data_IF_854544656280
#
_entry.id   IF_854544656280
#
_cell.length_a   1.000
_cell.length_b   1.000
_cell.length_c   1.000
_cell.angle_alpha   90.00
_cell.angle_beta   90.00
_cell.angle_gamma   90.00
#
_symmetry.space_group_name_H-M   'P 1'
#
loop_
_entity.id
_entity.type
_entity.pdbx_description
1 polymer ?
#
# COMPACT_ATOMS: atom_id res chain seq x y z
N UNK A 1 -35.07 21.35 0.16
CA UNK A 1 -35.29 19.81 0.06
C UNK A 1 -34.22 18.79 0.49
N UNK A 2 -33.80 18.84 1.61
CA UNK A 2 -33.16 17.63 2.94
C UNK A 2 -32.98 17.34 4.22
N UNK A 3 -34.35 16.90 4.05
CA UNK A 3 -34.52 16.20 5.39
C UNK A 3 -34.95 14.53 5.01
N UNK A 4 -34.34 13.71 4.53
CA UNK A 4 -34.33 12.08 4.62
C UNK A 4 -33.52 11.45 4.28
N UNK A 5 -32.50 11.23 4.95
CA UNK A 5 -30.96 10.40 5.02
C UNK A 5 -31.36 10.01 7.11
N UNK A 6 -31.34 10.65 7.30
CA UNK A 6 -31.20 10.35 9.00
C UNK A 6 -31.69 8.82 9.51
N UNK A 7 -33.05 8.37 8.83
CA UNK A 7 -33.98 7.81 9.76
C UNK A 7 -33.25 5.59 9.29
N UNK A 8 -32.25 5.81 8.64
CA UNK A 8 -32.07 4.32 8.00
C UNK A 8 -30.30 3.62 9.18
N UNK A 9 -30.05 4.35 9.26
CA UNK A 9 -28.48 3.81 10.24
C UNK A 9 -29.07 3.12 11.41
N UNK A 10 -30.09 3.24 12.12
CA UNK A 10 -30.65 2.66 13.35
C UNK A 10 -30.82 1.53 13.08
N UNK A 11 -31.83 0.47 12.45
CA UNK A 11 -31.83 -0.51 12.27
C UNK A 11 -30.54 -1.43 11.97
N UNK A 12 -29.47 -1.09 11.53
CA UNK A 12 -28.37 -1.80 11.37
C UNK A 12 -27.26 -1.49 12.37
N UNK A 13 -27.67 -0.54 13.12
CA UNK A 13 -26.70 -0.76 14.11
C UNK A 13 -27.23 -1.50 15.77
N UNK A 14 -28.86 -1.84 15.38
CA UNK A 14 -29.40 -2.85 16.51
C UNK A 14 -29.39 -4.12 16.44
N UNK A 15 -28.94 -4.65 15.17
CA UNK A 15 -28.73 -5.74 15.10
C UNK A 15 -27.39 -6.47 15.31
N UNK A 16 -26.28 -5.96 15.83
CA UNK A 16 -24.99 -5.66 15.99
C UNK A 16 -25.09 -6.08 17.47
N UNK A 17 -25.71 -6.22 18.24
CA UNK A 17 -25.70 -6.89 20.15
C UNK A 17 -25.02 -7.94 19.96
N UNK A 18 -26.19 -9.26 19.20
CA UNK A 18 -25.42 -10.78 19.02
C UNK A 18 -24.90 -11.06 18.08
N UNK A 19 -24.95 -10.57 16.85
CA UNK A 19 -24.43 -10.89 15.50
C UNK A 19 -22.76 -10.19 15.79
N UNK A 20 -23.02 -8.63 16.18
CA UNK A 20 -22.12 -7.96 16.07
C UNK A 20 -20.77 -8.52 17.06
N UNK A 21 -21.45 -9.17 18.08
CA UNK A 21 -20.45 -9.55 19.29
C UNK A 21 -19.61 -10.79 18.84
N UNK A 22 -19.71 -11.43 17.68
CA UNK A 22 -19.66 -12.64 17.24
C UNK A 22 -18.82 -12.46 16.43
N UNK A 23 -19.12 -11.30 15.19
CA UNK A 23 -17.94 -10.43 14.42
C UNK A 23 -17.23 -10.01 14.90
N UNK A 24 -17.05 -9.70 16.08
CA UNK A 24 -15.87 -8.47 16.72
C UNK A 24 -15.33 -9.41 17.52
N UNK A 25 -15.40 -10.41 17.75
CA UNK A 25 -14.51 -11.86 18.56
C UNK A 25 -13.80 -12.23 17.42
N UNK A 26 -14.54 -12.68 16.41
CA UNK A 26 -13.99 -13.38 15.24
C UNK A 26 -12.88 -12.61 15.00
N UNK A 27 -13.06 -11.61 14.54
CA UNK A 27 -11.88 -10.62 14.05
C UNK A 27 -10.70 -10.40 14.99
N UNK A 28 -11.59 -9.82 15.71
CA UNK A 28 -10.31 -9.91 16.85
C UNK A 28 -9.15 -11.07 17.28
N UNK A 29 -9.91 -12.50 17.56
CA UNK A 29 -9.10 -13.61 17.20
C UNK A 29 -8.01 -13.51 16.06
N UNK A 30 -9.00 -13.58 14.57
CA UNK A 30 -8.36 -13.17 13.59
C UNK A 30 -6.98 -12.84 13.73
N UNK A 31 -7.14 -11.33 14.05
CA UNK A 31 -5.92 -10.68 14.22
C UNK A 31 -4.98 -10.81 15.06
N UNK A 32 -5.53 -11.22 15.97
CA UNK A 32 -4.56 -11.43 17.52
C UNK A 32 -3.56 -13.07 16.92
N UNK A 33 -4.26 -14.24 16.04
CA UNK A 33 -3.54 -15.14 15.39
C UNK A 33 -2.56 -14.40 14.29
N UNK A 34 -2.83 -13.95 13.50
CA UNK A 34 -1.91 -13.27 12.28
C UNK A 34 -1.04 -11.93 12.60
N UNK A 35 -1.15 -11.48 14.08
CA UNK A 35 -0.23 -10.96 14.32
C UNK A 35 0.78 -11.79 15.21
N UNK A 36 0.43 -12.61 15.78
CA UNK A 36 1.87 -13.88 16.72
C UNK A 36 1.90 -14.48 15.25
N UNK A 37 1.56 -15.34 14.21
CA UNK A 37 2.10 -15.52 13.23
C UNK A 37 3.26 -14.68 12.52
N UNK A 38 2.75 -13.45 12.73
CA UNK A 38 4.12 -12.28 11.83
C UNK A 38 5.12 -11.83 12.83
N UNK A 39 4.60 -11.69 14.17
CA UNK A 39 6.20 -11.58 15.00
C UNK A 39 6.69 -13.02 15.27
N UNK A 40 5.84 -14.20 15.61
CA UNK A 40 7.14 -15.53 15.18
C UNK A 40 7.63 -15.48 14.02
N UNK A 41 7.08 -15.02 12.79
CA UNK A 41 8.23 -15.15 11.73
C UNK A 41 9.08 -14.23 11.77
N UNK A 42 8.71 -12.95 12.40
CA UNK A 42 10.08 -11.96 12.59
C UNK A 42 10.92 -12.10 13.61
N UNK A 43 10.79 -12.95 14.69
CA UNK A 43 11.87 -13.51 16.18
C UNK A 43 12.36 -14.36 15.42
N UNK A 44 11.66 -15.51 14.56
CA UNK A 44 12.59 -16.98 13.77
C UNK A 44 13.38 -16.23 12.61
N UNK A 45 13.38 -14.99 12.50
CA UNK A 45 13.73 -14.28 10.93
C UNK A 45 15.30 -15.01 10.31
N UNK A 46 15.97 -15.42 11.61
CA UNK A 46 17.61 -16.28 10.91
C UNK A 46 17.26 -17.20 9.75
N UNK A 47 15.99 -18.25 10.00
CA UNK A 47 15.80 -19.22 9.32
C UNK A 47 15.07 -18.87 8.06
N UNK A 48 14.93 -17.58 7.85
CA UNK A 48 14.24 -17.15 6.81
C UNK A 48 15.09 -15.67 5.78
N UNK A 49 15.88 -15.40 6.90
CA UNK A 49 17.14 -13.84 6.20
C UNK A 49 17.98 -15.34 5.54
N UNK A 50 18.33 -14.64 4.12
CA UNK A 50 19.32 -14.95 3.30
C UNK A 50 21.04 -14.40 4.41
N UNK A 51 21.26 -14.86 5.32
CA UNK A 51 22.53 -14.91 5.97
C UNK A 51 23.76 -14.40 4.89
N UNK A 52 23.57 -15.36 4.20
CA UNK A 52 24.92 -15.09 3.23
C UNK A 52 25.18 -13.68 2.34
N UNK A 53 24.80 -12.60 2.91
CA UNK A 53 24.81 -11.50 1.95
C UNK A 53 25.15 -10.33 3.41
N UNK A 54 26.09 -9.48 2.60
CA UNK A 54 26.48 -8.05 3.47
C UNK A 54 25.02 -7.25 3.78
N UNK A 55 24.26 -7.21 2.99
CA UNK A 55 22.83 -6.74 3.11
C UNK A 55 21.69 -7.40 4.32
N UNK A 56 21.12 -7.68 5.31
CA UNK A 56 20.53 -8.27 6.21
C UNK A 56 19.05 -7.88 6.17
N UNK A 57 18.82 -7.10 4.54
CA UNK A 57 17.45 -6.84 3.84
C UNK A 57 16.62 -7.97 3.56
N UNK A 58 15.39 -7.79 4.28
CA UNK A 58 13.95 -9.19 4.65
C UNK A 58 13.14 -8.37 3.83
N UNK A 59 12.82 -9.02 2.60
CA UNK A 59 11.79 -8.50 2.24
C UNK A 59 10.29 -8.90 2.44
N UNK A 60 10.56 -10.12 3.62
CA UNK A 60 9.57 -11.78 4.18
C UNK A 60 9.31 -12.82 3.32
N UNK A 61 8.44 -13.53 3.70
CA UNK A 61 8.41 -15.37 3.35
C UNK A 61 8.31 -15.23 2.35
N UNK A 62 7.70 -14.84 1.41
CA UNK A 62 6.20 -15.08 0.14
C UNK A 62 6.38 -14.72 -0.64
N UNK A 63 8.46 -14.29 -1.47
CA UNK A 63 8.43 -13.57 -2.69
C UNK A 63 9.76 -13.48 -3.17
N UNK A 64 10.53 -14.19 -2.41
CA UNK A 64 12.22 -14.57 -2.83
C UNK A 64 12.89 -12.94 -2.83
N UNK A 65 14.17 -13.22 -2.18
CA UNK A 65 14.74 -12.27 -1.79
C UNK A 65 14.88 -11.32 -3.35
N UNK A 66 15.96 -12.15 -4.07
CA UNK A 66 16.40 -11.47 -5.77
C UNK A 66 15.58 -10.76 -6.30
N UNK A 67 14.43 -11.11 -6.36
CA UNK A 67 12.91 -10.59 -7.24
C UNK A 67 12.96 -9.02 -6.89
N UNK A 68 12.60 -9.21 -5.34
CA UNK A 68 12.39 -7.98 -4.81
C UNK A 68 13.48 -7.16 -4.52
N UNK A 69 14.77 -7.58 -4.94
CA UNK A 69 16.01 -6.28 -4.41
C UNK A 69 15.98 -6.05 -6.32
N UNK A 70 15.96 -6.33 -7.70
CA UNK A 70 16.24 -6.34 -8.43
C UNK A 70 15.07 -5.34 -8.55
N UNK A 71 13.63 -5.88 -8.09
CA UNK A 71 12.51 -4.43 -8.22
C UNK A 71 13.05 -3.30 -7.63
N UNK A 72 13.57 -3.51 -6.40
CA UNK A 72 13.98 -2.42 -5.31
C UNK A 72 14.80 -1.38 -6.15
N UNK A 73 15.74 -2.13 -6.65
CA UNK A 73 16.56 -1.09 -7.56
C UNK A 73 16.46 -0.54 -9.04
N UNK A 74 15.45 -0.92 -9.16
CA UNK A 74 14.90 -0.28 -10.33
C UNK A 74 13.39 0.75 -10.40
N UNK A 75 12.86 0.65 -8.98
CA UNK A 75 12.32 1.90 -8.53
C UNK A 75 12.13 2.87 -7.80
N UNK A 76 12.13 4.30 -8.79
CA UNK A 76 12.75 6.14 -8.24
C UNK A 76 11.30 6.44 -7.80
N UNK A 77 11.55 8.05 -7.29
CA UNK A 77 11.01 8.69 -6.48
C UNK A 77 10.29 9.32 -7.13
N UNK A 78 8.74 8.76 -7.12
CA UNK A 78 7.87 9.55 -7.71
C UNK A 78 7.13 8.38 -8.61
N UNK A 79 7.53 7.29 -8.62
CA UNK A 79 6.83 5.81 -8.65
C UNK A 79 5.28 5.57 -8.24
N UNK A 80 4.78 5.25 -9.14
CA UNK A 80 3.59 4.97 -8.31
C UNK A 80 2.69 3.48 -8.08
N UNK A 81 2.67 3.16 -6.63
CA UNK A 81 2.14 1.76 -6.19
C UNK A 81 0.61 1.71 -6.40
N UNK A 82 0.17 0.70 -6.67
CA UNK A 82 -0.98 0.17 -6.85
C UNK A 82 -1.06 -0.93 -5.71
N UNK A 83 -1.94 -0.97 -4.30
CA UNK A 83 -2.23 -1.55 -3.83
C UNK A 83 -3.48 -2.47 -3.43
N UNK A 84 -3.72 -3.82 -3.40
CA UNK A 84 -4.91 -4.54 -3.22
C UNK A 84 -4.75 -5.19 -1.40
N UNK A 85 -5.47 -5.50 -0.48
CA UNK A 85 -5.46 -5.88 0.62
C UNK A 85 -6.02 -7.01 0.90
N UNK A 86 -5.77 -8.21 1.80
CA UNK A 86 -6.17 -9.07 2.35
C UNK A 86 -6.76 -9.24 4.31
N UNK A 87 -7.85 -8.67 3.80
CA UNK A 87 -8.60 -8.09 4.79
C UNK A 87 -8.40 -8.93 6.27
N UNK A 88 -8.04 -10.46 5.76
CA UNK A 88 -8.55 -11.63 6.52
C UNK A 88 -7.05 -11.82 7.18
N UNK A 89 -6.04 -10.85 6.43
CA UNK A 89 -4.26 -10.88 7.16
C UNK A 89 -4.03 -9.55 7.75
N UNK A 90 -4.67 -8.48 8.08
CA UNK A 90 -4.40 -7.80 9.00
C UNK A 90 -4.20 -7.93 10.22
N UNK A 91 -2.84 -7.34 10.84
CA UNK A 91 -2.57 -7.22 12.15
C UNK A 91 -3.36 -6.79 13.30
N UNK A 92 -4.55 -6.19 12.71
CA UNK A 92 -5.76 -5.80 14.13
C UNK A 92 -7.16 -5.51 14.06
N UNK A 93 -7.70 -6.00 14.89
CA UNK A 93 -9.53 -5.54 14.41
C UNK A 93 -9.59 -4.00 13.75
N UNK A 94 -8.75 -3.19 14.41
CA UNK A 94 -9.73 -1.65 13.35
C UNK A 94 -8.69 -2.22 11.40
N UNK A 95 -7.79 -2.33 11.77
CA UNK A 95 -7.24 -2.37 10.19
C UNK A 95 -8.44 -3.16 9.64
N UNK A 96 -9.10 -4.40 10.34
CA UNK A 96 -9.43 -5.58 9.42
C UNK A 96 -10.83 -4.58 9.08
N UNK A 97 -11.42 -4.51 10.14
CA UNK A 97 -13.02 -3.35 9.94
C UNK A 97 -12.41 -2.36 9.08
N UNK A 98 -11.45 -1.23 8.90
CA UNK A 98 -11.50 -0.72 7.91
C UNK A 98 -11.38 -0.94 6.70
N UNK A 99 -10.34 -2.38 6.89
CA UNK A 99 -10.27 -3.40 5.35
C UNK A 99 -11.66 -3.57 4.24
N UNK A 100 -12.05 -4.15 5.14
CA UNK A 100 -13.61 -4.71 4.67
C UNK A 100 -14.52 -3.77 4.65
N UNK A 101 -14.78 -2.16 5.14
CA UNK A 101 -15.66 -1.53 5.08
C UNK A 101 -15.37 -0.75 3.59
N UNK A 102 -13.94 -0.52 3.76
CA UNK A 102 -13.04 -0.25 2.02
C UNK A 102 -13.49 -1.16 1.09
N UNK A 103 -13.45 -2.16 0.76
CA UNK A 103 -14.10 -3.29 0.07
C UNK A 103 -15.48 -3.54 -0.41
N UNK A 104 -16.15 -3.20 1.02
CA UNK A 104 -17.62 -3.18 0.54
C UNK A 104 -17.97 -1.77 -0.27
N UNK A 105 -17.51 -0.65 0.04
CA UNK A 105 -17.63 1.03 -0.42
C UNK A 105 -17.39 0.89 -1.83
N UNK A 106 -16.26 0.23 -2.42
CA UNK A 106 -15.59 0.57 -3.30
C UNK A 106 -15.03 -0.92 -4.08
N UNK A 107 -16.37 -1.99 -4.39
CA UNK A 107 -16.60 -2.89 -4.86
C UNK A 107 -16.25 -3.04 -6.55
N UNK A 108 -16.21 -2.05 -7.17
CA UNK A 108 -15.68 -1.74 -8.55
C UNK A 108 -14.21 -1.56 -8.55
N UNK A 109 -13.42 -0.68 -7.78
CA UNK A 109 -12.40 -0.61 -7.85
C UNK A 109 -11.37 -1.84 -8.07
N UNK A 110 -10.52 -1.81 -8.96
CA UNK A 110 -9.05 -3.28 -9.23
C UNK A 110 -7.98 -2.97 -8.30
N UNK A 111 -8.20 -1.46 -6.79
CA UNK A 111 -7.24 -1.34 -6.53
C UNK A 111 -7.76 -0.70 -4.63
N UNK A 112 -7.49 -1.12 -3.39
CA UNK A 112 -7.93 -0.73 -2.22
C UNK A 112 -7.06 0.29 -2.12
N UNK A 113 -5.80 0.81 -2.41
CA UNK A 113 -4.93 1.64 -2.22
C UNK A 113 -4.47 2.15 -3.04
N UNK A 114 -3.27 3.32 -3.26
CA UNK A 114 -1.96 3.87 -3.92
C UNK A 114 -0.97 3.98 -2.74
N UNK A 115 0.08 3.86 -3.36
CA UNK A 115 1.21 4.40 -2.42
C UNK A 115 2.07 5.05 -3.40
N UNK A 116 3.04 6.38 -3.14
CA UNK A 116 4.35 6.88 -3.98
C UNK A 116 5.76 6.41 -3.13
N UNK A 117 6.56 5.97 -4.06
CA UNK A 117 8.00 5.65 -3.67
C UNK A 117 8.78 7.03 -3.57
N UNK A 118 9.37 7.42 -2.54
CA UNK A 118 10.48 7.88 -2.45
C UNK A 118 11.89 7.52 -2.05
N UNK A 119 13.27 7.90 -2.95
CA UNK A 119 14.58 7.30 -2.85
C UNK A 119 15.41 8.45 -2.03
N UNK A 120 15.84 7.93 -1.08
CA UNK A 120 17.10 8.56 -0.84
C UNK A 120 18.65 8.24 -0.98
N UNK A 121 19.43 8.52 0.00
CA UNK A 121 21.07 7.93 0.19
C UNK A 121 20.73 7.05 1.15
N UNK A 122 19.72 6.93 1.90
CA UNK A 122 19.57 5.89 3.03
C UNK A 122 18.68 5.10 2.93
N UNK A 123 17.80 4.92 1.61
CA UNK A 123 16.93 3.64 1.36
C UNK A 123 16.01 4.63 -0.04
N UNK A 124 15.04 3.27 0.44
CA UNK A 124 13.90 3.67 -0.32
C UNK A 124 12.59 3.21 0.47
N UNK A 125 11.64 4.53 0.45
CA UNK A 125 10.73 4.14 1.51
C UNK A 125 9.38 4.37 0.61
N UNK A 126 8.35 3.67 0.89
CA UNK A 126 6.52 3.82 0.29
C UNK A 126 6.11 4.80 1.30
N UNK A 127 5.53 5.85 0.62
CA UNK A 127 4.39 6.80 1.53
C UNK A 127 2.98 6.01 0.33
N UNK A 128 2.36 5.25 1.72
CA UNK A 128 0.95 4.44 1.32
C UNK A 128 -0.15 5.27 2.20
N UNK A 129 -1.16 5.12 1.81
CA UNK A 129 -2.48 5.41 2.09
C UNK A 129 -2.59 3.41 2.66
N UNK A 130 -2.52 3.34 3.94
CA UNK A 130 -3.24 2.27 5.08
C UNK A 130 -3.99 2.38 5.19
N UNK A 131 -5.58 1.61 5.01
CA UNK A 131 -7.00 1.79 5.72
C UNK A 131 -6.87 3.52 6.26
N UNK A 132 -6.84 3.99 4.93
CA UNK A 132 -7.58 5.74 5.54
C UNK A 132 -6.19 6.43 6.37
N UNK A 133 -5.01 6.03 6.76
CA UNK A 133 -3.61 6.78 7.20
C UNK A 133 -2.78 6.86 6.27
N UNK A 134 -2.55 8.17 6.11
CA UNK A 134 -0.91 7.82 5.62
C UNK A 134 0.09 7.40 6.37
N UNK A 135 0.81 6.80 5.96
CA UNK A 135 2.30 5.63 6.31
C UNK A 135 3.40 5.90 5.73
N UNK A 136 4.49 5.91 5.92
CA UNK A 136 5.40 6.07 5.59
C UNK A 136 6.56 5.02 6.18
N UNK A 137 7.16 3.91 5.32
CA UNK A 137 8.02 2.81 5.27
C UNK A 137 9.09 2.46 4.53
N UNK A 138 9.89 2.27 5.38
CA UNK A 138 11.05 1.73 3.78
C UNK A 138 10.30 0.12 3.32
N UNK A 139 10.72 0.40 1.79
CA UNK A 139 10.85 -0.80 1.18
C UNK A 139 10.59 -2.07 1.45
N UNK A 140 11.02 -2.44 2.21
CA UNK A 140 11.76 -3.99 2.83
C UNK A 140 10.27 -4.12 4.08
N UNK A 141 10.27 -3.44 4.64
CA UNK A 141 8.72 -3.69 5.88
C UNK A 141 7.48 -3.17 5.39
N UNK A 142 7.84 -2.68 4.00
CA UNK A 142 6.64 -2.20 3.36
C UNK A 142 5.62 -3.80 2.82
N UNK A 143 6.83 -4.15 2.06
CA UNK A 143 6.69 -5.46 1.80
C UNK A 143 6.45 -6.65 2.72
N UNK A 144 6.90 -6.56 3.59
CA UNK A 144 6.69 -7.75 4.96
C UNK A 144 5.27 -7.73 5.52
N UNK A 145 4.57 -6.62 4.44
CA UNK A 145 3.11 -6.75 5.31
C UNK A 145 2.32 -7.97 4.98
N UNK A 146 1.81 -8.54 5.69
CA UNK A 146 1.07 -10.02 5.36
C UNK A 146 -0.17 -9.53 4.85
N UNK A 147 -0.85 -8.29 5.21
CA UNK A 147 -2.09 -8.43 4.53
C UNK A 147 -1.84 -7.58 2.93
N UNK A 148 -0.85 -7.47 2.52
CA UNK A 148 -0.52 -7.64 1.02
C UNK A 148 -0.92 -8.35 -0.35
N UNK A 149 -2.10 -8.51 -0.87
CA UNK A 149 -3.11 -9.70 -1.61
C UNK A 149 -2.00 -9.14 -2.65
N UNK A 150 -1.94 -8.14 -3.36
CA UNK A 150 -1.67 -8.15 -4.27
C UNK A 150 -0.72 -6.16 -4.47
N UNK A 151 0.32 -6.11 -5.33
CA UNK A 151 1.16 -5.01 -5.99
C UNK A 151 1.60 -5.01 -7.03
N UNK A 152 1.36 -3.84 -7.86
CA UNK A 152 1.40 -3.47 -8.70
C UNK A 152 2.50 -2.08 -8.88
N UNK A 153 3.30 -1.83 -9.84
CA UNK A 153 3.98 -0.29 -9.87
C UNK A 153 4.06 0.28 -11.01
N UNK A 154 3.78 1.77 -10.68
CA UNK A 154 3.95 2.22 -12.90
C UNK A 154 5.10 3.34 -12.59
N UNK A 155 6.33 3.39 -13.52
CA UNK A 155 6.83 4.45 -13.14
C UNK A 155 6.43 5.41 -13.77
N UNK A 156 6.76 7.25 -13.38
CA UNK A 156 6.82 8.40 -13.78
C UNK A 156 7.24 8.75 -14.77
N UNK A 157 7.12 8.87 -15.91
CA UNK A 157 7.84 9.29 -17.10
C UNK A 157 7.52 10.99 -17.24
N UNK A 158 8.61 11.57 -17.05
CA UNK A 158 8.63 12.86 -17.16
C UNK A 158 9.36 13.08 -18.96
N UNK A 159 8.84 13.63 -20.30
CA UNK A 159 8.84 13.91 -21.11
C UNK A 159 9.65 15.45 -21.37
N UNK A 160 10.88 15.53 -22.16
CA UNK A 160 11.82 16.17 -22.62
C UNK A 160 12.46 16.73 -21.08
N UNK A 161 13.14 16.03 -20.33
CA UNK A 161 13.22 16.58 -19.15
C UNK A 161 14.65 17.00 -19.09
N UNK A 162 15.17 18.56 -18.67
CA UNK A 162 16.27 19.30 -18.36
C UNK A 162 16.72 18.53 -17.25
N UNK A 163 18.03 18.24 -16.78
CA UNK A 163 18.69 18.12 -15.74
C UNK A 163 17.73 19.45 -14.88
N UNK A 164 17.57 20.48 -14.20
CA UNK A 164 16.98 21.46 -13.94
C UNK A 164 15.70 21.33 -13.50
N UNK A 165 14.92 20.26 -14.43
CA UNK A 165 13.08 20.36 -13.81
C UNK A 165 13.48 19.30 -13.53
N UNK A 166 14.45 17.49 -13.22
CA UNK A 166 14.79 16.86 -12.52
C UNK A 166 14.79 16.94 -11.26
N UNK A 167 15.52 18.09 -11.34
CA UNK A 167 16.49 18.48 -9.47
C UNK A 167 15.42 19.05 -9.31
N UNK A 168 13.99 20.25 -9.36
CA UNK A 168 13.34 20.93 -8.62
C UNK A 168 12.03 19.43 -8.60
N UNK A 169 12.00 18.79 -9.48
CA UNK A 169 10.90 17.41 -9.14
C UNK A 169 11.61 17.12 -8.10
N UNK A 170 12.58 16.54 -8.03
CA UNK A 170 13.30 15.55 -6.79
C UNK A 170 13.03 16.48 -5.32
N UNK A 171 13.53 17.99 -5.50
CA UNK A 171 13.35 18.55 -4.21
C UNK A 171 11.88 18.90 -3.92
N UNK A 172 10.87 18.89 -4.81
CA UNK A 172 9.67 18.60 -4.48
C UNK A 172 9.00 17.77 -3.43
N UNK A 173 9.90 16.07 -4.03
CA UNK A 173 9.13 14.93 -3.82
C UNK A 173 10.01 14.67 -2.16
N UNK A 174 11.35 14.85 -2.29
CA UNK A 174 12.17 15.15 -0.47
C UNK A 174 11.67 16.33 0.30
N UNK A 175 11.26 17.32 -0.10
CA UNK A 175 9.96 18.52 0.72
C UNK A 175 9.02 18.09 1.38
N UNK A 176 8.05 17.40 0.13
CA UNK A 176 6.98 16.58 0.76
C UNK A 176 7.18 15.48 1.71
N UNK A 177 8.14 14.37 1.25
CA UNK A 177 8.46 13.35 2.10
C UNK A 177 9.09 13.84 3.94
N UNK A 178 9.78 15.20 3.65
CA UNK A 178 10.57 15.52 5.07
C UNK A 178 9.22 16.18 5.87
N UNK A 179 7.96 16.54 5.22
CA UNK A 179 6.74 16.56 5.86
C UNK A 179 6.33 15.87 6.34
N UNK A 180 6.37 14.63 5.86
CA UNK A 180 5.70 13.50 6.29
C UNK A 180 6.44 12.71 7.39
N UNK A 181 7.61 12.99 7.33
CA UNK A 181 8.44 11.83 7.81
C UNK A 181 8.75 12.58 9.36
N UNK A 182 8.22 13.63 9.70
CA UNK A 182 8.18 14.33 10.78
C UNK A 182 7.55 13.83 12.68
N UNK A 183 8.12 13.56 13.50
CA UNK A 183 8.19 12.58 14.66
C UNK A 183 7.18 13.23 15.03
N UNK A 184 6.15 14.58 15.12
CA UNK A 184 5.45 14.90 16.04
C UNK A 184 4.37 14.85 15.52
N UNK A 185 4.05 14.76 14.27
CA UNK A 185 2.71 14.74 13.38
C UNK A 185 1.69 13.67 13.56
N UNK A 186 0.33 14.59 13.86
CA UNK A 186 -0.59 13.52 13.86
C UNK A 186 -0.79 12.56 12.81
N UNK A 187 -1.11 11.06 13.13
CA UNK A 187 -1.99 10.41 11.76
C UNK A 187 -2.88 11.60 10.86
N UNK A 188 -2.32 11.36 9.63
CA UNK A 188 -3.13 12.24 8.54
C UNK A 188 -4.12 11.25 8.40
N UNK A 189 -5.45 11.06 8.42
CA UNK A 189 -6.39 10.72 7.78
C UNK A 189 -7.07 11.19 6.67
N UNK A 190 -7.28 10.16 5.66
CA UNK A 190 -7.64 10.87 4.37
C UNK A 190 -8.12 9.94 3.51
N UNK A 191 -8.90 9.66 2.37
CA UNK A 191 -9.02 8.40 1.36
C UNK A 191 -8.00 8.58 0.99
N UNK A 192 -8.19 7.32 0.31
CA UNK A 192 -6.80 7.13 -1.45
C UNK A 192 -6.52 7.86 -1.90
N UNK A 193 -7.87 8.37 -2.62
CA UNK A 193 -7.90 9.57 -3.41
C UNK A 193 -7.38 11.00 -3.32
N UNK A 194 -7.97 10.75 -2.43
CA UNK A 194 -7.42 12.45 -1.52
C UNK A 194 -5.76 12.08 -0.97
N UNK A 195 -5.54 11.19 -0.16
CA UNK A 195 -4.00 11.33 -0.48
C UNK A 195 -3.36 11.04 -1.35
N UNK A 196 -3.58 10.80 -2.88
CA UNK A 196 -3.17 10.82 -3.95
C UNK A 196 -3.13 12.10 -4.85
N UNK A 197 -4.21 13.11 -4.57
CA UNK A 197 -4.03 13.83 -4.97
C UNK A 197 -3.59 15.18 -4.16
N UNK A 198 -3.44 14.34 -3.00
CA UNK A 198 -2.52 15.73 -2.40
C UNK A 198 -0.82 15.55 -2.35
N UNK A 199 -0.96 14.57 -2.39
CA UNK A 199 0.56 13.91 -3.28
C UNK A 199 1.06 14.95 -4.02
N UNK A 200 0.12 14.35 -5.63
CA UNK A 200 0.86 15.04 -7.08
C UNK A 200 0.45 16.35 -6.92
N UNK A 201 -0.38 17.02 -6.06
CA UNK A 201 -0.65 18.57 -6.10
C UNK A 201 1.22 19.04 -5.15
N UNK A 202 1.54 18.43 -4.36
CA UNK A 202 2.38 18.93 -3.65
C UNK A 202 3.78 18.34 -4.02
N UNK A 203 3.84 17.86 -5.49
CA UNK A 203 5.27 17.29 -6.13
C UNK A 203 4.65 18.41 -7.37
N UNK A 204 3.73 19.29 -7.77
CA UNK A 204 3.16 20.35 -8.55
C UNK A 204 3.22 19.36 -10.52
N UNK A 205 2.70 18.66 -10.24
CA UNK A 205 2.16 17.18 -11.87
C UNK A 205 1.05 17.37 -12.31
N UNK A 206 0.06 18.36 -11.14
CA UNK A 206 -1.46 18.23 -11.79
C UNK A 206 -1.52 19.04 -12.69
N UNK A 207 -2.48 18.73 -13.79
CA UNK A 207 -2.98 20.23 -14.23
C UNK A 207 -3.49 21.26 -13.42
N UNK A 208 -3.46 22.37 -13.64
CA UNK A 208 -4.12 23.62 -13.22
C UNK A 208 -6.18 23.67 -12.99
N UNK A 209 -5.81 23.06 -14.04
CA UNK A 209 -7.59 23.17 -14.18
C UNK A 209 -8.18 21.63 -12.85
N UNK A 210 -7.81 21.04 -12.40
CA UNK A 210 -7.68 19.89 -11.68
C UNK A 210 -7.60 20.44 -10.28
N UNK A 211 -6.52 20.98 -10.23
CA UNK A 211 -6.36 21.73 -8.58
C UNK A 211 -7.86 22.77 -7.93
N UNK A 212 -7.84 23.77 -9.30
CA UNK A 212 -8.98 24.84 -9.44
C UNK A 212 -10.12 23.86 -9.14
N UNK A 213 -10.87 22.75 -9.86
CA UNK A 213 -11.98 22.17 -9.72
C UNK A 213 -12.03 21.24 -8.33
N UNK A 214 -10.93 21.00 -7.69
CA UNK A 214 -10.77 20.18 -6.62
C UNK A 214 -11.19 18.64 -7.07
N UNK A 215 -10.78 18.33 -8.45
CA UNK A 215 -11.30 16.95 -8.59
C UNK A 215 -10.46 15.51 -8.30
N UNK A 216 -11.25 14.65 -7.57
CA UNK A 216 -11.06 13.64 -6.81
C UNK A 216 -10.64 12.62 -7.81
N UNK A 217 -9.67 12.39 -8.68
CA UNK A 217 -9.65 11.12 -9.62
C UNK A 217 -9.93 9.84 -8.87
N UNK A 218 -10.46 8.79 -9.20
CA UNK A 218 -10.69 7.24 -8.41
C UNK A 218 -9.70 6.39 -8.74
N UNK A 219 -9.27 6.07 -8.22
CA UNK A 219 -7.49 5.21 -8.42
C UNK A 219 -7.28 4.27 -9.49
N UNK A 220 -8.56 3.92 -10.01
CA UNK A 220 -8.18 3.52 -11.65
C UNK A 220 -8.05 4.17 -12.48
N UNK A 221 -8.00 5.71 -12.45
CA UNK A 221 -7.64 6.36 -13.34
C UNK A 221 -6.10 6.62 -13.12
N UNK A 222 -5.33 6.44 -12.25
CA UNK A 222 -4.10 6.92 -11.46
C UNK A 222 -3.44 5.25 -12.68
N UNK A 223 -4.11 4.21 -12.56
CA UNK A 223 -3.43 3.17 -13.64
C UNK A 223 -3.72 3.50 -15.04
N UNK A 224 -4.11 4.43 -15.48
CA UNK A 224 -3.76 4.94 -17.44
C UNK A 224 -2.42 5.64 -17.24
N UNK A 225 -2.21 4.46 -18.57
CA UNK A 225 -0.85 5.73 -18.87
C UNK A 225 -0.24 7.11 -19.41
N UNK A 226 -1.84 7.78 -19.69
CA UNK A 226 -1.94 9.16 -19.77
C UNK A 226 -2.89 9.24 -19.15
N UNK A 227 -2.92 9.65 -17.79
CA UNK A 227 -4.03 10.11 -16.39
C UNK A 227 -4.83 11.75 -17.32
N UNK A 228 -5.53 12.08 -17.81
CA UNK A 228 -6.12 13.47 -17.67
C UNK A 228 -6.06 14.48 -16.55
N UNK A 229 -5.23 13.49 -15.81
CA UNK A 229 -5.20 14.64 -14.64
C UNK A 229 -3.67 15.50 -14.53
N UNK A 230 -3.10 14.28 -14.94
CA UNK A 230 -1.66 15.04 -15.42
C UNK A 230 -1.26 16.29 -15.97
N UNK A 231 -0.03 17.08 -16.01
CA UNK A 231 0.43 17.63 -17.04
C UNK A 231 0.60 16.62 -18.07
N UNK A 232 0.63 17.60 -19.38
CA UNK A 232 1.19 16.64 -20.53
C UNK A 232 2.48 16.20 -20.60
N UNK A 233 3.36 16.74 -19.82
CA UNK A 233 4.99 16.20 -20.11
C UNK A 233 5.12 15.34 -18.83
N UNK A 234 4.12 14.78 -18.32
CA UNK A 234 4.59 13.78 -17.70
C UNK A 234 3.17 12.48 -18.03
N UNK A 235 3.56 11.41 -17.80
CA UNK A 235 3.24 9.90 -17.88
C UNK A 235 3.65 8.84 -17.21
N UNK A 236 2.52 7.76 -17.29
CA UNK A 236 3.20 6.84 -16.42
C UNK A 236 3.49 5.27 -17.63
N UNK A 237 4.91 4.80 -17.20
CA UNK A 237 4.93 3.52 -17.84
C UNK A 237 3.74 2.39 -18.25
N UNK A 238 4.34 1.08 -18.77
CA UNK A 238 3.85 -0.09 -18.33
C UNK A 238 3.54 -0.26 -16.87
N UNK A 239 2.63 -0.90 -16.51
CA UNK A 239 2.27 -1.69 -15.26
C UNK A 239 3.07 -2.60 -14.89
N UNK A 240 3.92 -2.66 -13.76
CA UNK A 240 5.19 -4.08 -13.71
C UNK A 240 4.05 -4.14 -12.47
N UNK A 241 3.86 -5.84 -12.67
CA UNK A 241 3.07 -6.53 -11.01
C UNK A 241 4.40 -6.99 -10.15
N UNK A 242 4.29 -6.54 -9.31
CA UNK A 242 5.47 -7.05 -8.00
C UNK A 242 5.15 -8.17 -7.59
N UNK A 243 3.65 -7.91 -7.29
CA UNK A 243 3.20 -9.31 -6.42
C UNK A 243 1.54 -9.52 -6.83
N UNK A 244 1.46 -10.83 -7.01
CA UNK A 244 -0.26 -10.97 -7.49
C UNK A 244 -0.25 -12.27 -6.24
N UNK A 245 -1.95 -12.28 -5.96
CA UNK A 245 -2.35 -13.58 -5.06
C UNK A 245 -1.81 -14.86 -5.44
N UNK A 246 -1.43 -15.26 -6.42
CA UNK A 246 -0.63 -16.05 -7.12
C UNK A 246 0.67 -16.71 -6.27
N UNK A 247 1.47 -15.75 -6.71
CA UNK A 247 2.35 -16.07 -6.04
C UNK A 247 2.57 -16.15 -4.01
N UNK A 248 1.88 -15.68 -3.48
CA UNK A 248 1.45 -16.13 -2.42
C UNK A 248 0.84 -17.75 -2.08
N UNK A 249 0.61 -18.09 -3.06
CA UNK A 249 0.31 -19.28 -2.78
C UNK A 249 1.02 -20.70 -3.27
N UNK A 250 1.99 -20.53 -3.60
CA UNK A 250 3.15 -21.06 -4.61
C UNK A 250 3.96 -21.59 -3.47
N UNK A 251 3.82 -20.73 -2.39
CA UNK A 251 5.12 -20.83 -1.01
C UNK A 251 3.79 -21.32 0.21
N UNK A 252 2.29 -21.60 0.44
CA UNK A 252 1.51 -22.26 1.13
C UNK A 252 2.10 -23.75 1.29
N UNK A 253 1.87 -24.17 -0.23
CA UNK A 253 1.82 -25.35 -0.77
C UNK A 253 3.17 -26.35 -0.33
N UNK A 254 4.60 -25.71 -0.09
CA UNK A 254 5.72 -26.08 -0.25
C UNK A 254 6.25 -26.03 1.92
N UNK A 255 5.16 -25.31 2.67
CA UNK A 255 4.92 -25.40 3.93
C UNK A 255 4.24 -27.40 4.68
N UNK A 256 3.12 -27.13 3.85
CA UNK A 256 2.36 -28.42 3.86
C UNK A 256 3.06 -29.82 3.68
N UNK A 257 4.17 -29.57 2.55
CA UNK A 257 4.99 -30.45 2.37
C UNK A 257 6.33 -31.23 2.70
N UNK A 258 6.87 -30.50 3.95
CA UNK A 258 8.31 -30.58 4.66
C UNK A 258 7.81 -31.67 5.65
N UNK A 259 6.57 -32.40 6.12
CA UNK A 259 6.05 -32.75 7.53
C UNK A 259 5.56 -33.71 7.20
N UNK A 260 6.22 -34.31 6.03
CA UNK A 260 5.62 -35.65 5.35
C UNK A 260 6.48 -36.60 4.71
N UNK A 261 7.69 -36.61 5.25
CA UNK A 261 9.22 -37.41 5.45
C UNK A 261 10.35 -37.73 6.30
N UNK A 262 9.76 -37.85 7.53
CA UNK A 262 10.53 -38.53 8.33
C UNK A 262 9.42 -39.90 9.07
N UNK A 263 9.18 -40.53 8.71
CA UNK A 263 9.92 -42.16 9.43
C UNK A 263 9.73 -43.76 8.20
N UNK A 264 10.98 -43.93 8.49
CA UNK A 264 11.27 -45.42 8.56
C UNK A 264 11.90 -45.83 9.64
#
# INVERSE_FOLDING_TARGET
MFKKIVSNLKPFVFSITAVGGSFVSYYSYLAYLNRKQFQDQKENDELYKDTTRETNEYFGLSWGYKADYLVKEKIDSGDIFFIKYDCDECLSLKQMIWCNLLQTYKQDQEYDSIGFAYRDSNGLYIISNQFGVTKVMEYADFLSQPFLSELSVRKLITKDQTRADSRAFFQSVKAHFKKLNQADKPEIKESSEEFAINYLKSINILQDQVVQENLKPYISEYDKANPFFLKPRFSFDNKIIIRSATNKQLNSSNLFTSTASFNK
#
